data_IF_093040761368
#
_entry.id   IF_093040761368
#
_cell.length_a   1.000
_cell.length_b   1.000
_cell.length_c   1.000
_cell.angle_alpha   90.00
_cell.angle_beta   90.00
_cell.angle_gamma   90.00
#
_symmetry.space_group_name_H-M   'P 1'
#
loop_
_entity.id
_entity.type
_entity.pdbx_description
1 polymer ?
#
# COMPACT_ATOMS: atom_id res chain seq x y z
N UNK A 1 9.51 -19.32 -26.30
CA UNK A 1 8.29 -19.28 -25.46
C UNK A 1 8.63 -17.59 -24.81
N UNK A 2 7.50 -16.97 -25.00
CA UNK A 2 7.59 -15.83 -24.66
C UNK A 2 7.62 -15.42 -23.25
N UNK A 3 8.02 -15.41 -22.31
CA UNK A 3 7.99 -15.65 -21.04
C UNK A 3 7.65 -13.73 -20.44
N UNK A 4 8.29 -12.94 -20.93
CA UNK A 4 7.59 -11.77 -20.52
C UNK A 4 6.53 -10.99 -20.48
N UNK A 5 5.97 -11.40 -21.56
CA UNK A 5 4.08 -10.86 -21.25
C UNK A 5 4.13 -11.59 -20.78
N UNK A 6 3.82 -12.80 -20.07
CA UNK A 6 3.61 -13.04 -19.19
C UNK A 6 3.61 -13.04 -17.46
N UNK A 7 5.10 -12.12 -17.65
CA UNK A 7 5.27 -11.46 -16.50
C UNK A 7 4.75 -10.11 -16.30
N UNK A 8 4.41 -9.75 -17.52
CA UNK A 8 3.78 -8.14 -17.30
C UNK A 8 2.17 -8.51 -17.07
N UNK A 9 1.72 -8.97 -17.63
CA UNK A 9 0.21 -9.52 -17.62
C UNK A 9 0.13 -10.28 -16.04
N UNK A 10 0.74 -10.51 -14.94
CA UNK A 10 0.65 -11.26 -14.06
C UNK A 10 1.07 -10.09 -12.83
N UNK A 11 1.87 -9.45 -13.31
CA UNK A 11 2.19 -8.07 -12.71
C UNK A 11 1.22 -7.26 -12.59
N UNK A 12 0.68 -6.86 -13.35
CA UNK A 12 -0.98 -6.05 -13.92
C UNK A 12 -2.13 -6.45 -12.56
N UNK A 13 -2.13 -7.56 -12.62
CA UNK A 13 -3.34 -8.65 -12.26
C UNK A 13 -2.81 -8.41 -10.72
N UNK A 14 -1.86 -8.56 -10.24
CA UNK A 14 -1.38 -8.22 -8.96
C UNK A 14 -1.28 -6.50 -8.40
N UNK A 15 -0.62 -5.83 -9.61
CA UNK A 15 -1.42 -4.50 -9.29
C UNK A 15 -2.53 -3.60 -9.23
N UNK A 16 -3.42 -4.51 -9.68
CA UNK A 16 -5.03 -4.24 -9.39
C UNK A 16 -5.54 -4.67 -8.36
N UNK A 17 -5.38 -6.03 -8.35
CA UNK A 17 -6.10 -6.90 -7.22
C UNK A 17 -6.16 -6.43 -5.89
N UNK A 18 -4.71 -5.75 -5.64
CA UNK A 18 -4.36 -5.98 -3.94
C UNK A 18 -4.87 -4.45 -3.44
N UNK A 19 -5.39 -3.58 -4.36
CA UNK A 19 -5.87 -2.16 -3.96
C UNK A 19 -7.08 -3.04 -3.57
N UNK A 20 -7.68 -3.87 -4.42
CA UNK A 20 -9.19 -4.28 -4.20
C UNK A 20 -9.28 -5.01 -2.85
N UNK A 21 -8.22 -5.64 -2.50
CA UNK A 21 -8.47 -6.94 -1.44
C UNK A 21 -8.11 -5.82 -0.17
N UNK A 22 -7.32 -4.94 -0.44
CA UNK A 22 -7.17 -4.02 0.66
C UNK A 22 -8.50 -3.33 1.06
N UNK A 23 -9.36 -3.24 0.28
CA UNK A 23 -10.61 -2.33 0.61
C UNK A 23 -10.46 -0.51 0.07
N UNK A 24 -9.62 -0.66 -0.73
CA UNK A 24 -8.78 0.75 -0.93
C UNK A 24 -9.65 0.98 -2.18
N UNK A 25 -9.50 0.17 -3.23
CA UNK A 25 -10.87 0.48 -4.45
C UNK A 25 -11.32 -0.78 -4.78
N UNK A 26 -12.74 -0.07 -5.21
CA UNK A 26 -13.58 -0.98 -5.48
C UNK A 26 -13.89 -0.91 -7.06
N UNK A 27 -14.17 -2.07 -7.02
CA UNK A 27 -13.92 -2.45 -8.55
C UNK A 27 -15.53 -1.95 -9.72
N UNK A 28 -14.88 -1.05 -10.48
CA UNK A 28 -15.85 0.16 -10.84
C UNK A 28 -17.00 -0.53 -12.03
N UNK A 29 -18.32 -0.66 -11.63
CA UNK A 29 -19.58 -0.61 -11.74
C UNK A 29 -19.94 -0.86 -13.37
N UNK A 30 -19.34 0.65 -13.90
CA UNK A 30 -19.63 1.29 -15.05
C UNK A 30 -18.05 2.31 -15.63
N UNK A 31 -18.22 2.60 -16.80
CA UNK A 31 -17.19 3.55 -17.27
C UNK A 31 -17.72 4.51 -17.23
N UNK A 32 -18.01 5.00 -16.31
CA UNK A 32 -18.06 6.45 -16.08
C UNK A 32 -16.95 6.98 -15.78
N UNK A 33 -16.11 8.75 -15.66
CA UNK A 33 -15.97 9.53 -15.17
C UNK A 33 -15.18 9.05 -13.96
N UNK A 34 -15.77 9.36 -13.44
CA UNK A 34 -16.64 9.50 -11.87
C UNK A 34 -15.99 7.88 -11.12
N UNK A 35 -16.84 6.71 -11.70
CA UNK A 35 -16.53 5.93 -11.78
C UNK A 35 -15.20 4.91 -11.26
N UNK A 36 -14.35 5.34 -12.62
CA UNK A 36 -13.05 4.88 -13.12
C UNK A 36 -11.74 5.70 -12.10
N UNK A 37 -12.49 6.96 -11.93
CA UNK A 37 -11.64 8.46 -11.42
C UNK A 37 -11.43 7.83 -9.52
N UNK A 38 -12.94 7.06 -9.47
CA UNK A 38 -12.65 6.63 -8.29
C UNK A 38 -12.05 5.22 -7.82
N UNK A 39 -11.76 4.38 -8.52
CA UNK A 39 -11.17 3.06 -8.69
C UNK A 39 -9.82 3.73 -8.86
N UNK A 40 -9.33 4.51 -10.10
CA UNK A 40 -7.65 4.69 -9.91
C UNK A 40 -7.14 5.24 -8.68
N UNK A 41 -8.04 6.73 -8.18
CA UNK A 41 -8.00 7.31 -6.91
C UNK A 41 -7.58 6.22 -5.37
N UNK A 42 -8.54 5.20 -5.69
CA UNK A 42 -8.21 4.07 -4.40
C UNK A 42 -6.89 3.37 -4.86
N UNK A 43 -6.50 2.84 -6.24
CA UNK A 43 -5.42 1.80 -6.43
C UNK A 43 -4.19 3.14 -5.91
N UNK A 44 -3.90 4.28 -6.38
CA UNK A 44 -3.29 5.22 -5.80
C UNK A 44 -2.85 5.53 -4.92
N UNK A 45 -3.91 5.40 -3.60
CA UNK A 45 -4.40 5.72 -2.25
C UNK A 45 -3.54 4.37 -1.61
N UNK A 46 -3.73 3.27 -2.49
CA UNK A 46 -3.22 1.90 -1.54
C UNK A 46 -1.53 1.89 -1.89
N UNK A 47 -0.94 1.88 -2.68
CA UNK A 47 -0.19 2.13 -3.13
C UNK A 47 1.25 3.22 -2.38
N UNK A 48 0.78 4.13 -2.64
CA UNK A 48 1.11 5.31 -1.53
C UNK A 48 0.76 4.89 -0.15
N UNK A 49 0.15 4.47 0.52
CA UNK A 49 0.41 4.18 1.79
C UNK A 49 1.06 3.13 2.11
N UNK A 50 1.40 2.02 1.10
CA UNK A 50 2.01 0.96 1.41
C UNK A 50 3.93 1.60 1.24
N UNK A 51 3.81 2.06 -0.09
CA UNK A 51 5.35 3.26 -0.06
C UNK A 51 5.81 3.40 1.54
N UNK A 52 4.47 4.24 2.02
CA UNK A 52 5.45 4.62 3.65
C UNK A 52 5.48 4.01 4.23
N UNK A 53 4.19 2.76 4.48
CA UNK A 53 4.97 1.42 5.48
C UNK A 53 5.69 1.05 5.00
N UNK A 54 6.44 0.58 4.05
CA UNK A 54 7.50 0.28 3.47
C UNK A 54 8.67 1.14 4.09
N UNK A 55 8.13 2.02 3.68
CA UNK A 55 9.87 2.92 3.90
C UNK A 55 9.96 3.37 5.40
N UNK A 56 9.03 3.30 6.20
CA UNK A 56 8.90 3.39 7.65
C UNK A 56 9.22 1.95 8.13
N UNK A 57 9.17 1.15 7.53
CA UNK A 57 10.00 -0.55 8.13
C UNK A 57 11.03 -0.66 7.64
N UNK A 58 11.49 0.15 6.44
CA UNK A 58 13.05 -0.11 6.15
C UNK A 58 13.75 1.08 6.88
N UNK A 59 13.37 1.93 7.30
CA UNK A 59 14.15 3.29 8.09
C UNK A 59 14.43 3.07 9.62
N UNK A 60 14.97 2.16 10.19
CA UNK A 60 15.44 1.55 11.50
C UNK A 60 15.94 2.61 12.51
N UNK A 61 15.85 4.15 12.17
CA UNK A 61 15.63 5.09 13.07
C UNK A 61 14.51 5.39 13.96
N UNK A 62 13.42 5.15 13.37
CA UNK A 62 11.94 5.12 14.12
C UNK A 62 11.77 4.49 15.54
N UNK A 63 12.25 3.44 14.87
CA UNK A 63 11.79 2.49 16.10
C UNK A 63 12.64 2.75 17.52
N UNK A 64 14.02 2.77 17.30
CA UNK A 64 14.84 3.31 18.25
C UNK A 64 13.68 4.56 19.33
N UNK A 65 13.41 5.53 19.20
CA UNK A 65 13.14 6.33 19.60
C UNK A 65 11.67 5.77 20.91
N UNK A 66 10.92 5.33 19.86
CA UNK A 66 9.50 4.71 20.44
C UNK A 66 10.22 3.54 21.99
N UNK A 67 11.26 2.80 21.71
CA UNK A 67 11.44 1.99 22.33
C UNK A 67 11.95 2.91 23.70
N UNK A 68 12.94 3.98 23.40
CA UNK A 68 13.49 4.58 24.82
C UNK A 68 12.58 5.46 24.94
N UNK A 69 11.49 6.40 25.19
CA UNK A 69 10.15 7.05 25.34
C UNK A 69 9.29 6.04 26.24
N UNK A 70 8.87 5.05 25.61
CA UNK A 70 8.12 3.44 26.79
C UNK A 70 9.27 3.18 27.91
N UNK A 71 10.36 2.96 27.77
CA UNK A 71 11.45 3.01 28.73
C UNK A 71 11.83 3.84 30.02
N UNK A 72 11.77 4.98 29.40
CA UNK A 72 12.12 6.38 30.67
C UNK A 72 10.43 6.50 30.65
N UNK A 73 9.64 6.18 30.29
CA UNK A 73 8.32 6.49 31.44
C UNK A 73 8.09 5.40 32.29
N UNK A 74 8.18 4.15 32.20
CA UNK A 74 7.98 2.99 33.23
C UNK A 74 9.18 2.94 34.45
N UNK A 75 10.51 4.00 34.22
CA UNK A 75 11.59 3.96 35.47
C UNK A 75 10.65 5.28 36.24
N UNK A 76 10.04 6.08 35.99
CA UNK A 76 9.27 7.15 36.57
C UNK A 76 8.17 6.24 37.66
N UNK A 77 7.75 5.54 37.85
CA UNK A 77 7.04 4.67 38.94
C UNK A 77 7.97 4.23 40.23
#
# INVERSE_FOLDING_TARGET
MRILPIIIITGLIIFFCLPIVGGYADLPTDLSPDSVGNFLGGVTRYWISLKDIVMQAINPSTVTEMSFIVCISSYKI
#
